data_IF_784315088346
#
_entry.id   IF_784315088346
#
_cell.length_a   1.000
_cell.length_b   1.000
_cell.length_c   1.000
_cell.angle_alpha   90.00
_cell.angle_beta   90.00
_cell.angle_gamma   90.00
#
_symmetry.space_group_name_H-M   'P 1'
#
loop_
_entity.id
_entity.type
_entity.pdbx_description
1 polymer ?
#
# COMPACT_ATOMS: atom_id res chain seq x y z
N UNK A 1 -19.38 18.93 -12.01
CA UNK A 1 -18.19 18.80 -12.29
C UNK A 1 -17.93 17.29 -12.13
N UNK A 2 -17.98 16.51 -12.34
CA UNK A 2 -17.63 15.41 -12.05
C UNK A 2 -16.57 15.10 -11.44
N UNK A 3 -15.98 15.15 -10.05
CA UNK A 3 -14.86 14.77 -9.33
C UNK A 3 -14.29 13.55 -9.59
N UNK A 4 -13.10 12.68 -10.57
CA UNK A 4 -13.06 11.65 -10.74
C UNK A 4 -12.85 10.90 -9.30
N UNK A 5 -13.30 9.59 -9.28
CA UNK A 5 -12.82 9.01 -7.94
C UNK A 5 -11.77 8.33 -8.22
N UNK A 6 -11.16 8.34 -7.12
CA UNK A 6 -9.73 7.60 -7.49
C UNK A 6 -9.85 6.51 -5.95
N UNK A 7 -9.50 5.54 -6.40
CA UNK A 7 -9.55 4.72 -5.19
C UNK A 7 -8.13 3.67 -5.03
N UNK A 8 -7.46 3.26 -3.95
CA UNK A 8 -6.26 2.27 -3.80
C UNK A 8 -6.72 1.15 -2.87
N UNK A 9 -6.00 0.26 -3.70
CA UNK A 9 -6.48 -1.11 -3.44
C UNK A 9 -4.90 -1.53 -3.06
N UNK A 10 -5.48 -2.32 -1.93
CA UNK A 10 -3.91 -3.07 -1.58
C UNK A 10 -3.83 -4.48 -1.13
N UNK A 11 -3.00 -5.35 -1.64
CA UNK A 11 -3.81 -6.57 -1.79
C UNK A 11 -1.95 -7.06 -1.07
N UNK A 12 -2.38 -8.24 0.21
CA UNK A 12 -1.30 -8.30 0.87
C UNK A 12 -0.80 -10.16 0.50
N UNK A 13 0.54 -10.59 -0.32
CA UNK A 13 0.95 -11.75 -0.41
C UNK A 13 1.91 -12.15 0.31
N UNK A 14 1.89 -13.41 0.56
CA UNK A 14 2.97 -14.17 1.45
C UNK A 14 2.20 -15.65 1.39
N UNK A 15 3.82 -16.36 1.85
CA UNK A 15 3.77 -17.69 1.91
C UNK A 15 3.63 -18.46 3.25
N UNK A 16 2.40 -18.90 3.37
CA UNK A 16 2.25 -19.69 5.32
C UNK A 16 3.08 -20.52 5.46
N UNK A 17 2.92 -21.26 6.62
CA UNK A 17 3.77 -22.45 7.26
C UNK A 17 3.67 -23.91 6.11
N UNK A 18 2.40 -24.09 5.35
CA UNK A 18 1.94 -25.07 4.47
C UNK A 18 2.81 -24.96 3.43
N UNK A 19 3.66 -24.06 2.86
CA UNK A 19 4.11 -23.56 1.87
C UNK A 19 3.29 -23.24 0.63
N UNK A 20 2.18 -22.84 1.12
CA UNK A 20 0.97 -22.20 0.51
C UNK A 20 0.60 -20.96 0.08
N UNK A 21 0.70 -20.35 -1.26
CA UNK A 21 0.69 -19.06 -1.77
C UNK A 21 -0.83 -18.33 -1.28
N UNK A 22 -0.80 -17.55 -0.35
CA UNK A 22 -2.08 -16.74 -0.23
C UNK A 22 -2.20 -15.02 -0.53
N UNK A 23 -3.14 -14.44 -0.63
CA UNK A 23 -3.26 -13.64 -1.67
C UNK A 23 -4.40 -12.99 -0.93
N UNK A 24 -4.49 -11.36 -0.32
CA UNK A 24 -5.72 -11.16 0.18
C UNK A 24 -5.99 -9.78 -0.10
N UNK A 25 -7.43 -9.18 -0.17
CA UNK A 25 -7.42 -7.86 -0.19
C UNK A 25 -7.21 -6.95 1.22
N UNK A 26 -6.53 -6.27 1.45
CA UNK A 26 -6.20 -5.65 2.87
C UNK A 26 -7.14 -4.76 3.35
N UNK A 27 -7.07 -3.95 1.79
CA UNK A 27 -7.90 -2.47 1.96
C UNK A 27 -8.73 -1.93 0.60
N UNK A 28 -9.68 -1.82 0.34
CA UNK A 28 -9.84 -1.03 -0.83
C UNK A 28 -10.36 0.56 0.06
N UNK A 29 -9.63 1.58 -0.44
CA UNK A 29 -9.75 2.81 0.16
C UNK A 29 -10.00 3.81 -0.70
N UNK A 30 -11.05 5.06 -0.37
CA UNK A 30 -10.94 6.40 -1.41
C UNK A 30 -10.06 7.14 -1.27
N UNK A 31 -9.10 7.24 -2.41
CA UNK A 31 -8.11 7.97 -2.66
C UNK A 31 -8.44 9.72 -3.40
N UNK A 32 -8.59 10.29 -2.28
CA UNK A 32 -9.01 11.59 -2.56
C UNK A 32 -7.74 12.66 -3.38
N UNK A 33 -7.67 13.81 -3.69
CA UNK A 33 -6.83 14.57 -4.54
C UNK A 33 -6.33 15.15 -3.16
N UNK A 34 -4.93 15.22 -2.52
CA UNK A 34 -3.97 15.44 -3.82
C UNK A 34 -3.39 13.99 -3.74
N UNK A 35 -3.50 13.24 -5.12
CA UNK A 35 -3.13 11.99 -5.59
C UNK A 35 -1.46 11.84 -5.38
N UNK A 36 -0.65 11.96 -4.57
CA UNK A 36 0.45 12.46 -3.44
C UNK A 36 1.32 10.84 -3.50
N UNK A 37 2.42 10.68 -3.56
CA UNK A 37 3.12 9.81 -3.08
C UNK A 37 3.25 8.89 -1.74
N UNK A 38 3.01 10.10 -0.87
CA UNK A 38 3.00 10.82 0.29
C UNK A 38 1.44 10.27 1.21
N UNK A 39 0.57 10.56 0.46
CA UNK A 39 -0.87 10.65 0.82
C UNK A 39 -0.99 8.95 0.93
N UNK A 40 -0.60 8.37 -0.52
CA UNK A 40 -0.52 6.66 -0.59
C UNK A 40 0.13 5.63 0.18
N UNK A 41 1.42 6.73 0.79
CA UNK A 41 2.15 6.05 1.74
C UNK A 41 1.27 5.79 3.13
N UNK A 42 0.84 7.13 3.56
CA UNK A 42 0.18 6.74 4.83
C UNK A 42 -0.88 6.18 4.95
N UNK A 43 -1.98 5.91 3.46
CA UNK A 43 -3.30 5.12 3.50
C UNK A 43 -2.57 4.04 3.78
N UNK A 44 -1.46 3.18 2.88
CA UNK A 44 -0.91 2.08 3.05
C UNK A 44 -0.61 1.63 4.67
N UNK A 45 0.13 2.91 5.18
CA UNK A 45 1.23 2.23 6.57
C UNK A 45 -0.61 2.58 8.09
N UNK A 46 -1.09 3.35 7.64
CA UNK A 46 -2.37 3.03 8.54
C UNK A 46 -2.99 1.97 8.69
N UNK A 47 -3.20 1.67 7.28
CA UNK A 47 -3.80 0.00 6.92
C UNK A 47 -2.97 -1.01 7.71
N UNK A 48 -1.42 -1.04 7.32
CA UNK A 48 -0.58 -1.87 8.04
C UNK A 48 -0.88 -2.09 9.61
N UNK A 49 -0.67 -0.56 9.92
CA UNK A 49 -0.91 -0.69 11.27
C UNK A 49 -2.26 -0.90 12.24
N UNK A 50 -3.72 -0.94 11.18
CA UNK A 50 -4.45 -1.45 11.84
C UNK A 50 -4.92 -2.92 12.04
N UNK A 51 -3.65 -3.75 11.07
CA UNK A 51 -3.47 -5.17 10.98
C UNK A 51 -2.96 -5.36 11.90
N UNK A 52 -1.91 -4.54 12.26
CA UNK A 52 -0.87 -4.84 13.25
C UNK A 52 0.54 -5.47 13.06
N UNK A 53 0.40 -5.70 11.69
CA UNK A 53 1.60 -5.90 10.59
C UNK A 53 2.53 -5.25 9.79
N UNK A 54 2.53 -3.96 10.08
CA UNK A 54 3.81 -2.47 9.73
C UNK A 54 4.89 -3.30 9.98
N UNK A 55 5.56 -4.48 10.89
CA UNK A 55 6.81 -4.81 10.91
C UNK A 55 7.05 -5.90 10.31
N UNK A 56 6.09 -6.33 9.50
CA UNK A 56 6.34 -8.13 8.73
C UNK A 56 6.67 -7.87 7.26
N UNK A 57 5.99 -6.65 7.03
CA UNK A 57 6.33 -6.39 5.47
C UNK A 57 7.85 -5.99 4.56
N UNK A 58 7.79 -7.09 3.77
CA UNK A 58 9.40 -7.41 3.25
C UNK A 58 9.50 -6.18 1.99
N UNK A 59 8.16 -6.35 1.04
CA UNK A 59 8.38 -5.57 -0.03
C UNK A 59 7.14 -4.52 -0.09
N UNK A 60 7.23 -3.62 -1.11
CA UNK A 60 6.01 -2.67 -1.80
C UNK A 60 6.03 -2.97 -3.24
N UNK A 61 4.86 -3.86 -4.25
CA UNK A 61 4.69 -3.38 -5.30
C UNK A 61 3.70 -2.55 -5.47
N UNK A 62 3.62 -1.26 -6.49
CA UNK A 62 2.45 -0.42 -6.20
C UNK A 62 2.82 -0.81 -8.31
N UNK A 63 1.83 -0.12 -8.68
CA UNK A 63 1.69 0.36 -10.16
C UNK A 63 2.58 1.53 -10.54
N UNK A 64 3.10 1.46 -11.78
CA UNK A 64 4.04 2.61 -12.03
C UNK A 64 3.07 3.92 -12.29
N UNK A 65 2.78 4.98 -11.49
CA UNK A 65 2.38 6.05 -11.70
C UNK A 65 3.55 7.02 -10.87
N UNK A 66 3.67 8.35 -11.55
CA UNK A 66 4.98 9.35 -11.60
C UNK A 66 5.04 9.07 -9.77
N UNK A 67 4.30 8.86 -8.89
CA UNK A 67 4.06 9.19 -7.78
C UNK A 67 4.61 7.72 -6.54
N UNK A 68 4.97 6.77 -7.34
CA UNK A 68 6.01 5.33 -6.76
C UNK A 68 7.15 5.35 -6.59
N UNK A 69 8.14 6.44 -7.73
CA UNK A 69 9.49 6.56 -7.12
C UNK A 69 10.16 6.93 -6.30
N UNK A 70 9.32 7.50 -5.26
CA UNK A 70 9.60 8.56 -3.83
C UNK A 70 9.89 7.10 -3.03
N UNK A 71 9.02 5.93 -3.22
CA UNK A 71 8.89 4.77 -1.89
C UNK A 71 10.66 4.75 -1.43
N UNK A 72 11.64 4.79 -2.50
CA UNK A 72 12.69 3.69 -1.98
C UNK A 72 13.96 4.54 -1.36
N UNK A 73 13.76 5.96 -0.25
CA UNK A 73 14.71 6.45 0.21
C UNK A 73 14.13 6.79 1.26
N UNK A 74 13.88 5.87 2.30
CA UNK A 74 14.01 6.13 3.82
C UNK A 74 14.00 5.06 4.32
N UNK A 75 15.30 4.38 4.27
CA UNK A 75 15.93 3.48 5.04
C UNK A 75 17.42 3.56 5.48
N UNK A 76 17.88 4.69 6.49
CA UNK A 76 19.22 5.12 6.54
C UNK A 76 19.26 6.55 7.83
N UNK A 77 19.15 6.68 8.69
CA UNK A 77 19.52 7.69 9.80
C UNK A 77 19.67 6.65 10.78
#
# INVERSE_FOLDING_TARGET
MATASAFLAFTGHWIDSQWKHKSCLLGFIDFPSPYSALHAFELIWDTLKSYGIENKVGAFVTDNTGSASKFQHRGSS
#
